data_IF_939637002841
#
_entry.id   IF_939637002841
#
_cell.length_a   1.000
_cell.length_b   1.000
_cell.length_c   1.000
_cell.angle_alpha   90.00
_cell.angle_beta   90.00
_cell.angle_gamma   90.00
#
_symmetry.space_group_name_H-M   'P 1'
#
loop_
_entity.id
_entity.type
_entity.pdbx_description
1 polymer ?
#
# COMPACT_ATOMS: atom_id res chain seq x y z
N UNK A 1 6.26 13.63 -20.28
CA UNK A 1 5.23 12.69 -19.83
C UNK A 1 5.90 11.48 -19.90
N UNK A 2 5.00 11.00 -19.00
CA UNK A 2 5.37 8.98 -18.67
C UNK A 2 3.82 8.57 -18.90
N UNK A 3 4.38 7.43 -19.86
CA UNK A 3 2.68 6.76 -20.13
C UNK A 3 2.73 5.02 -19.50
N UNK A 4 1.49 5.47 -18.67
CA UNK A 4 1.57 4.18 -17.65
C UNK A 4 0.20 3.27 -18.75
N UNK A 5 0.47 2.46 -19.09
CA UNK A 5 -0.34 1.23 -19.66
C UNK A 5 -0.71 0.41 -18.59
N UNK A 6 -1.90 -0.55 -18.84
CA UNK A 6 -2.29 -1.99 -18.12
C UNK A 6 -3.29 -2.64 -19.33
N UNK A 7 -3.46 -3.39 -18.82
CA UNK A 7 -4.52 -4.74 -19.80
C UNK A 7 -5.48 -5.04 -19.20
N UNK A 8 -6.75 -4.62 -19.74
CA UNK A 8 -7.99 -5.05 -18.97
C UNK A 8 -8.09 -6.52 -20.01
N UNK A 9 -8.91 -7.30 -18.98
CA UNK A 9 -9.14 -8.45 -19.76
C UNK A 9 -10.79 -8.03 -20.68
N UNK A 10 -11.69 -8.81 -21.29
CA UNK A 10 -12.38 -8.15 -22.22
C UNK A 10 -13.83 -7.90 -21.58
N UNK A 11 -14.15 -9.03 -20.78
CA UNK A 11 -15.16 -8.73 -19.99
C UNK A 11 -15.54 -6.96 -19.32
N UNK A 12 -14.14 -6.98 -18.11
CA UNK A 12 -13.89 -5.63 -18.02
C UNK A 12 -13.37 -4.46 -18.95
N UNK A 13 -13.49 -4.54 -20.07
CA UNK A 13 -13.03 -3.33 -21.15
C UNK A 13 -14.49 -3.21 -21.77
N UNK A 14 -15.40 -3.96 -21.85
CA UNK A 14 -16.40 -4.12 -22.38
C UNK A 14 -17.36 -3.33 -21.60
N UNK A 15 -17.44 -3.71 -20.16
CA UNK A 15 -18.24 -3.16 -19.28
C UNK A 15 -17.56 -1.96 -18.83
N UNK A 16 -16.11 -1.30 -18.80
CA UNK A 16 -15.78 0.15 -19.11
C UNK A 16 -15.98 0.84 -19.89
N UNK A 17 -15.99 0.69 -21.43
CA UNK A 17 -16.63 0.89 -22.81
C UNK A 17 -18.37 1.46 -22.63
N UNK A 18 -19.21 0.46 -21.96
CA UNK A 18 -20.46 1.03 -21.43
C UNK A 18 -20.52 2.04 -20.73
N UNK A 19 -19.78 1.78 -19.77
CA UNK A 19 -19.77 3.51 -18.63
C UNK A 19 -19.37 4.71 -19.63
N UNK A 20 -18.58 4.63 -19.90
CA UNK A 20 -17.96 5.55 -20.81
C UNK A 20 -19.11 5.94 -22.18
N UNK A 21 -19.65 5.28 -23.05
CA UNK A 21 -20.61 5.82 -23.63
C UNK A 21 -21.93 6.17 -23.07
N UNK A 22 -22.36 5.41 -21.52
CA UNK A 22 -23.22 5.91 -20.74
C UNK A 22 -23.10 7.84 -20.45
N UNK A 23 -21.84 7.83 -20.03
CA UNK A 23 -21.83 9.28 -19.57
C UNK A 23 -21.14 10.12 -20.90
N UNK A 24 -21.34 9.41 -21.85
CA UNK A 24 -20.78 10.82 -23.30
C UNK A 24 -19.28 10.55 -23.21
N UNK A 25 -18.75 10.05 -22.47
CA UNK A 25 -17.32 10.38 -22.38
C UNK A 25 -16.05 9.53 -22.84
N UNK A 26 -14.81 9.86 -23.53
CA UNK A 26 -13.88 9.33 -23.86
C UNK A 26 -13.59 8.52 -23.47
N UNK A 27 -13.03 7.15 -23.34
CA UNK A 27 -11.95 6.26 -22.47
C UNK A 27 -11.29 6.86 -21.99
N UNK A 28 -10.37 7.96 -22.57
CA UNK A 28 -9.11 8.28 -22.01
C UNK A 28 -9.63 9.83 -21.13
N UNK A 29 -10.30 9.88 -21.73
CA UNK A 29 -10.93 10.86 -20.45
C UNK A 29 -11.80 10.65 -18.73
N UNK A 30 -12.44 9.39 -19.11
CA UNK A 30 -12.97 8.54 -17.97
C UNK A 30 -11.84 8.60 -17.39
N UNK A 31 -10.79 7.36 -17.81
CA UNK A 31 -9.37 7.02 -16.97
C UNK A 31 -8.65 8.01 -16.14
N UNK A 32 -8.57 9.26 -16.88
CA UNK A 32 -7.78 10.43 -16.18
C UNK A 32 -8.47 10.98 -15.28
N UNK A 33 -9.84 11.03 -14.94
CA UNK A 33 -10.46 11.66 -14.26
C UNK A 33 -11.01 10.54 -13.07
N UNK A 34 -10.57 9.46 -13.22
CA UNK A 34 -10.53 8.22 -12.12
C UNK A 34 -9.50 8.10 -11.57
N UNK A 35 -8.30 8.18 -12.14
CA UNK A 35 -7.24 8.16 -11.41
C UNK A 35 -6.86 9.22 -10.72
N UNK A 36 -7.52 10.91 -11.38
CA UNK A 36 -7.23 12.10 -10.50
C UNK A 36 -7.87 12.18 -9.27
N UNK A 37 -9.15 11.66 -9.22
CA UNK A 37 -10.24 11.06 -7.77
C UNK A 37 -9.21 9.99 -7.17
N UNK A 38 -8.89 9.15 -7.46
CA UNK A 38 -7.83 8.00 -6.71
C UNK A 38 -6.97 9.01 -6.27
N UNK A 39 -6.38 9.47 -6.91
CA UNK A 39 -5.48 9.93 -6.02
C UNK A 39 -5.41 11.15 -5.12
N UNK A 40 -6.55 11.81 -5.28
CA UNK A 40 -7.09 12.85 -4.33
C UNK A 40 -7.57 12.21 -3.04
N UNK A 41 -8.44 10.95 -3.19
CA UNK A 41 -9.05 10.01 -1.81
C UNK A 41 -7.59 9.80 -1.11
N UNK A 42 -6.49 9.10 -2.21
CA UNK A 42 -5.06 8.68 -1.52
C UNK A 42 -4.35 9.46 -0.65
N UNK A 43 -4.56 11.02 -1.09
CA UNK A 43 -4.06 12.00 -0.37
C UNK A 43 -4.66 12.42 0.67
N UNK A 44 -6.11 12.45 0.85
CA UNK A 44 -6.29 12.77 1.81
C UNK A 44 -6.32 11.96 3.02
N UNK A 45 -6.46 10.64 2.57
CA UNK A 45 -6.56 9.54 3.43
C UNK A 45 -5.21 9.50 4.26
N UNK A 46 -4.47 9.92 3.37
CA UNK A 46 -2.64 9.75 3.74
C UNK A 46 -2.69 11.14 4.97
N UNK A 47 -2.95 12.23 4.84
CA UNK A 47 -3.40 13.50 5.74
C UNK A 47 -4.05 13.26 6.77
N UNK A 48 -4.61 12.28 6.72
CA UNK A 48 -5.78 11.93 8.41
C UNK A 48 -4.56 10.89 9.10
N UNK A 49 -4.29 9.81 7.95
CA UNK A 49 -3.62 8.99 8.72
C UNK A 49 -2.07 9.56 9.52
N UNK A 50 -1.47 11.13 9.26
CA UNK A 50 -0.57 11.96 9.35
C UNK A 50 -1.08 12.58 10.42
N UNK A 51 -2.38 13.37 10.24
CA UNK A 51 -3.02 13.90 11.48
C UNK A 51 -3.10 13.01 13.16
N UNK A 52 -3.29 11.94 12.63
CA UNK A 52 -3.86 10.95 14.58
C UNK A 52 -2.10 10.66 14.67
N UNK A 53 -0.93 10.58 13.89
CA UNK A 53 0.14 10.33 14.32
C UNK A 53 0.41 11.61 14.92
N UNK A 54 0.15 12.75 15.18
CA UNK A 54 0.57 13.68 16.50
C UNK A 54 1.57 13.20 17.15
N UNK A 55 2.56 13.22 17.79
CA UNK A 55 3.65 12.62 18.41
C UNK A 55 3.20 12.61 20.18
N UNK A 56 2.61 11.61 20.77
CA UNK A 56 2.30 11.99 22.01
C UNK A 56 3.66 11.14 22.58
N UNK A 57 4.12 12.11 23.08
CA UNK A 57 5.70 11.73 23.59
C UNK A 57 5.27 11.15 24.82
N UNK A 58 5.24 9.56 24.79
CA UNK A 58 5.20 8.58 26.02
C UNK A 58 6.40 8.37 25.32
N UNK A 59 7.20 8.80 27.45
CA UNK A 59 8.54 8.43 27.29
C UNK A 59 8.97 6.74 26.71
N UNK A 60 9.91 6.80 26.18
CA UNK A 60 10.29 5.57 25.66
C UNK A 60 10.90 4.94 27.23
N UNK A 61 10.53 3.93 27.84
CA UNK A 61 11.50 3.27 28.78
C UNK A 61 12.02 2.72 27.93
N UNK A 62 13.49 2.52 28.19
CA UNK A 62 14.31 1.63 27.81
C UNK A 62 14.22 -0.31 28.17
N UNK A 63 13.75 -0.76 26.32
CA UNK A 63 13.60 -2.12 26.63
C UNK A 63 14.92 -2.57 26.81
N UNK A 64 15.23 -3.24 27.88
CA UNK A 64 16.32 -4.43 27.86
C UNK A 64 16.47 -5.17 26.58
N UNK A 65 17.13 -5.33 25.88
CA UNK A 65 17.39 -6.39 24.90
C UNK A 65 17.63 -7.72 25.81
N UNK A 66 16.46 -9.14 26.34
CA UNK A 66 16.50 -10.26 26.84
C UNK A 66 16.83 -11.05 25.62
N UNK A 67 18.68 -11.12 25.47
CA UNK A 67 18.52 -12.24 24.55
C UNK A 67 18.32 -13.60 25.00
N UNK A 68 16.79 -14.64 24.24
CA UNK A 68 16.74 -15.88 24.61
C UNK A 68 17.87 -16.70 23.79
N UNK A 69 18.52 -17.31 24.64
CA UNK A 69 18.93 -18.74 23.58
C UNK A 69 18.21 -19.46 23.97
N UNK A 70 17.58 -20.11 22.69
CA UNK A 70 17.39 -21.54 22.86
C UNK A 70 18.17 -22.76 22.81
N UNK A 71 18.79 -23.21 23.85
CA UNK A 71 19.58 -24.24 23.90
C UNK A 71 19.05 -25.45 23.26
N UNK A 72 19.32 -26.07 21.90
CA UNK A 72 18.99 -27.12 21.31
C UNK A 72 20.68 -27.99 21.25
N UNK A 73 20.49 -28.61 22.47
CA UNK A 73 20.74 -29.79 23.08
C UNK A 73 22.30 -30.78 22.33
N UNK A 74 23.03 -30.27 21.26
CA UNK A 74 23.88 -31.19 21.21
C UNK A 74 25.67 -30.13 21.25
N UNK A 75 26.15 -30.45 22.47
CA UNK A 75 27.72 -30.45 22.85
C UNK A 75 27.76 -31.69 22.22
N UNK A 76 29.02 -31.98 21.24
CA UNK A 76 29.98 -32.34 21.12
C UNK A 76 31.12 -32.04 21.96
N UNK A 77 31.82 -32.80 22.96
CA UNK A 77 33.25 -32.37 23.41
C UNK A 77 34.03 -33.27 22.53
N UNK A 78 35.26 -32.40 22.21
CA UNK A 78 36.49 -33.52 21.58
C UNK A 78 37.72 -32.54 22.50
N UNK A 79 37.79 -33.09 23.50
CA UNK A 79 39.10 -32.95 24.29
C UNK A 79 40.38 -34.11 24.28
N UNK A 80 41.44 -33.76 23.15
CA UNK A 80 42.81 -34.46 23.61
C UNK A 80 43.71 -33.13 22.95
#
# INVERSE_FOLDING_TARGET
>A
MKTVSTKLDKETFEKFQEMCNHEGQCMSESLRDSIERDIQAYEEGLEMEKEQKKPMILARTQAKNVRVSYDDGKTWHDVS
#
